data_IF_714178473767
#
_entry.id   IF_714178473767
#
_cell.length_a   1.000
_cell.length_b   1.000
_cell.length_c   1.000
_cell.angle_alpha   90.00
_cell.angle_beta   90.00
_cell.angle_gamma   90.00
#
_symmetry.space_group_name_H-M   'P 1'
#
loop_
_entity.id
_entity.type
_entity.pdbx_description
1 polymer ?
#
# COMPACT_ATOMS: atom_id res chain seq x y z
N UNK A 1 -3.45 0.71 -3.11
CA UNK A 1 -3.94 1.87 -3.70
C UNK A 1 -3.16 2.77 -4.13
N UNK A 2 -2.76 3.35 -5.35
CA UNK A 2 -2.03 4.57 -5.21
C UNK A 2 -2.73 5.32 -6.14
N UNK A 3 -1.72 6.54 -6.07
CA UNK A 3 -2.16 8.07 -6.85
C UNK A 3 -2.37 7.87 -8.39
N UNK A 4 -3.47 8.99 -8.59
CA UNK A 4 -3.47 9.17 -10.44
C UNK A 4 -3.50 10.53 -10.01
N UNK A 5 -2.48 11.15 -11.49
CA UNK A 5 -2.20 12.46 -11.42
C UNK A 5 -3.13 13.20 -12.25
N UNK A 6 -4.25 12.65 -12.78
CA UNK A 6 -5.21 13.13 -13.64
C UNK A 6 -6.86 13.46 -12.66
N UNK A 7 -6.73 13.10 -11.63
CA UNK A 7 -7.80 12.35 -10.46
C UNK A 7 -7.13 13.46 -9.87
N UNK A 8 -6.10 13.49 -9.36
CA UNK A 8 -5.37 14.78 -8.51
C UNK A 8 -6.08 16.15 -9.18
N UNK A 9 -5.54 16.35 -10.42
CA UNK A 9 -5.47 17.13 -11.05
C UNK A 9 -7.22 18.38 -11.36
N UNK A 10 -8.26 17.04 -11.16
CA UNK A 10 -9.04 17.39 -11.68
C UNK A 10 -10.06 18.14 -10.48
N UNK A 11 -9.42 17.25 -9.24
CA UNK A 11 -9.47 17.56 -7.70
C UNK A 11 -9.06 18.94 -7.31
N UNK A 12 -7.63 19.46 -7.93
CA UNK A 12 -6.96 20.49 -7.70
C UNK A 12 -6.13 20.46 -6.64
N UNK A 13 -5.82 18.76 -6.53
CA UNK A 13 -4.63 18.59 -5.30
C UNK A 13 -3.49 18.39 -5.91
N UNK A 14 -3.41 18.58 -7.20
CA UNK A 14 -1.90 17.59 -7.55
C UNK A 14 -1.05 18.31 -7.27
N UNK A 15 -0.46 20.22 -7.48
CA UNK A 15 0.29 20.76 -7.04
C UNK A 15 1.05 20.47 -5.95
N UNK A 16 0.30 20.37 -4.60
CA UNK A 16 0.38 20.43 -3.05
C UNK A 16 1.15 18.59 -2.95
N UNK A 17 0.38 17.96 -3.73
CA UNK A 17 1.12 16.25 -3.64
C UNK A 17 2.39 16.52 -4.39
N UNK A 18 2.71 16.89 -5.45
CA UNK A 18 3.56 16.95 -6.11
C UNK A 18 5.10 17.69 -5.58
N UNK A 19 4.81 18.81 -5.07
CA UNK A 19 5.43 19.27 -4.36
C UNK A 19 6.15 18.91 -3.09
N UNK A 20 5.36 18.32 -2.12
CA UNK A 20 5.27 17.04 -1.19
C UNK A 20 6.27 16.04 -1.90
N UNK A 21 5.88 15.16 -2.56
CA UNK A 21 6.14 14.30 -3.24
C UNK A 21 7.69 14.66 -3.92
N UNK A 22 8.03 15.72 -4.99
CA UNK A 22 9.06 16.03 -5.26
C UNK A 22 9.72 14.55 -5.81
N UNK A 23 11.33 14.82 -5.79
CA UNK A 23 11.57 13.32 -5.92
C UNK A 23 12.04 12.27 -5.14
N UNK A 24 11.20 12.55 -4.07
CA UNK A 24 11.18 11.53 -3.25
C UNK A 24 10.85 9.95 -3.71
N UNK A 25 11.76 8.68 -3.37
CA UNK A 25 11.38 7.59 -3.33
C UNK A 25 10.00 7.49 -2.84
N UNK A 26 9.26 7.77 -2.28
CA UNK A 26 7.96 7.77 -2.11
C UNK A 26 6.76 8.01 -3.38
N UNK A 27 7.58 9.01 -4.26
CA UNK A 27 6.57 9.18 -5.41
C UNK A 27 6.74 7.33 -6.36
N UNK A 28 7.65 6.89 -6.14
CA UNK A 28 8.11 5.38 -6.68
C UNK A 28 7.35 4.92 -6.74
N UNK A 29 6.80 4.73 -4.95
CA UNK A 29 6.02 3.40 -4.44
C UNK A 29 4.57 4.08 -4.81
N UNK A 30 4.01 5.14 -4.58
CA UNK A 30 2.48 5.75 -4.93
C UNK A 30 2.55 6.11 -6.38
N UNK A 31 3.18 5.85 -7.28
CA UNK A 31 2.21 5.74 -8.29
C UNK A 31 3.44 4.54 -9.31
N UNK A 32 3.47 3.73 -8.73
CA UNK A 32 3.94 2.31 -9.31
C UNK A 32 2.79 1.90 -10.47
N UNK A 33 3.07 1.23 -11.68
CA UNK A 33 2.37 0.85 -13.07
C UNK A 33 2.67 -0.20 -13.44
N UNK A 34 2.89 -0.74 -12.81
CA UNK A 34 3.53 -2.85 -12.91
C UNK A 34 2.35 -3.35 -12.78
N UNK A 35 2.01 -4.53 -14.61
CA UNK A 35 0.84 -5.36 -13.68
C UNK A 35 1.17 -6.88 -12.65
N UNK A 36 0.52 -6.90 -12.04
CA UNK A 36 0.38 -8.03 -11.25
C UNK A 36 0.56 -9.78 -11.71
N UNK A 37 1.33 -10.41 -11.55
CA UNK A 37 1.13 -11.89 -11.52
C UNK A 37 0.64 -12.44 -10.64
N UNK A 38 -1.14 -12.74 -10.08
CA UNK A 38 -1.24 -13.66 -9.08
C UNK A 38 -0.55 -14.85 -8.80
N UNK A 39 0.05 -15.79 -9.93
CA UNK A 39 0.72 -17.20 -8.89
C UNK A 39 1.97 -16.40 -8.06
N UNK A 40 2.59 -15.54 -8.80
CA UNK A 40 4.11 -15.33 -8.87
C UNK A 40 3.94 -14.78 -7.36
N UNK A 41 2.92 -13.85 -7.21
CA UNK A 41 2.50 -13.28 -5.90
C UNK A 41 2.50 -13.94 -4.96
N UNK A 42 1.49 -15.22 -5.21
CA UNK A 42 1.25 -16.01 -4.36
C UNK A 42 2.70 -17.03 -3.73
N UNK A 43 3.77 -17.32 -4.68
CA UNK A 43 4.35 -18.37 -4.46
C UNK A 43 5.39 -17.46 -3.25
N UNK A 44 5.72 -15.99 -3.77
CA UNK A 44 6.82 -15.10 -3.21
C UNK A 44 6.00 -15.17 -1.86
N UNK A 45 5.23 -14.71 -1.60
CA UNK A 45 4.15 -14.89 0.22
C UNK A 45 4.20 -15.19 0.64
N UNK A 46 4.02 -16.27 0.31
CA UNK A 46 3.63 -18.01 0.76
C UNK A 46 5.31 -18.79 1.10
N UNK A 47 6.18 -17.86 0.66
CA UNK A 47 7.65 -18.69 0.81
C UNK A 47 8.65 -17.11 1.56
N UNK A 48 8.25 -16.30 1.30
CA UNK A 48 8.95 -15.20 1.63
C UNK A 48 9.61 -15.02 3.29
N UNK A 49 11.02 -15.37 3.46
CA UNK A 49 11.48 -15.29 4.81
C UNK A 49 12.44 -14.62 4.95
N UNK A 50 12.63 -14.02 6.34
CA UNK A 50 14.17 -12.80 6.70
C UNK A 50 14.73 -13.93 7.89
N UNK A 51 16.09 -13.77 7.27
CA UNK A 51 17.61 -13.99 8.24
C UNK A 51 18.12 -12.60 9.07
N UNK A 52 18.76 -12.87 9.83
CA UNK A 52 19.60 -12.29 10.76
C UNK A 52 20.86 -12.45 11.11
N UNK A 53 21.94 -12.14 10.53
CA UNK A 53 23.28 -13.54 11.10
C UNK A 53 23.14 -14.72 11.16
N UNK A 54 21.94 -15.41 9.61
CA UNK A 54 21.87 -16.49 10.11
C UNK A 54 20.93 -17.41 10.52
N UNK A 55 19.95 -16.48 11.77
CA UNK A 55 19.04 -16.65 12.12
C UNK A 55 17.98 -16.27 11.63
N UNK A 56 16.61 -17.08 12.28
CA UNK A 56 15.14 -16.33 11.76
C UNK A 56 14.87 -15.45 11.95
N UNK A 57 14.70 -14.02 11.76
CA UNK A 57 13.72 -12.93 12.32
C UNK A 57 12.45 -12.91 13.06
N UNK A 58 12.65 -13.34 14.52
CA UNK A 58 11.36 -13.74 14.89
C UNK A 58 10.42 -12.74 14.76
N UNK A 59 9.24 -12.96 14.97
CA UNK A 59 8.09 -11.84 15.02
C UNK A 59 8.84 -10.36 16.35
N UNK A 60 8.60 -9.16 15.58
CA UNK A 60 8.76 -8.29 16.36
C UNK A 60 10.51 -8.04 15.95
N UNK A 61 10.96 -8.76 15.41
CA UNK A 61 13.06 -8.19 15.57
C UNK A 61 13.09 -7.39 14.70
N UNK A 62 14.00 -6.32 13.83
CA UNK A 62 13.75 -5.28 13.24
C UNK A 62 14.85 -5.81 11.89
N UNK A 63 14.08 -5.83 10.61
CA UNK A 63 14.76 -6.14 9.38
C UNK A 63 15.37 -4.74 9.33
N UNK A 64 16.66 -5.18 8.85
CA UNK A 64 17.95 -3.94 8.50
C UNK A 64 18.40 -4.20 7.06
N UNK A 65 19.16 -3.47 6.53
CA UNK A 65 20.08 -3.43 5.49
C UNK A 65 20.61 -4.67 5.01
N UNK A 66 21.22 -5.40 5.72
CA UNK A 66 22.05 -6.61 5.94
C UNK A 66 21.30 -7.80 6.29
N UNK A 67 19.58 -7.84 6.39
CA UNK A 67 19.47 -9.10 6.76
C UNK A 67 19.11 -9.32 5.23
N UNK A 68 18.41 -10.81 5.64
CA UNK A 68 18.80 -11.70 3.83
C UNK A 68 16.97 -12.16 4.35
N UNK A 69 16.50 -11.76 2.75
CA UNK A 69 15.38 -12.23 2.40
C UNK A 69 15.53 -13.28 1.39
N UNK A 70 15.06 -14.51 2.31
CA UNK A 70 14.53 -15.93 0.99
C UNK A 70 13.21 -15.52 0.84
N UNK A 71 13.06 -16.55 -0.91
CA UNK A 71 11.95 -16.80 -1.23
C UNK A 71 12.05 -17.54 -2.44
N UNK A 72 11.14 -17.47 -3.00
CA UNK A 72 10.41 -18.70 -4.37
C UNK A 72 10.46 -17.57 -5.06
N UNK A 73 10.58 -18.01 -6.70
CA UNK A 73 9.61 -17.40 -7.62
C UNK A 73 9.91 -18.32 -9.18
N UNK A 74 8.97 -18.60 -9.57
CA UNK A 74 9.54 -19.77 -11.42
C UNK A 74 9.87 -20.89 -10.59
N UNK A 75 9.74 -21.30 -8.92
CA UNK A 75 9.98 -22.71 -9.02
C UNK A 75 11.26 -22.65 -7.97
N UNK A 76 12.07 -21.42 -8.21
CA UNK A 76 13.14 -21.26 -7.97
C UNK A 76 13.78 -20.53 -6.24
N UNK A 77 14.64 -20.95 -5.36
CA UNK A 77 14.92 -20.13 -4.22
C UNK A 77 16.08 -19.09 -4.74
N UNK A 78 15.45 -17.73 -3.68
CA UNK A 78 16.48 -17.08 -4.49
C UNK A 78 16.53 -16.20 -2.89
N UNK A 79 17.93 -15.79 -2.63
CA UNK A 79 18.83 -15.31 -1.57
C UNK A 79 19.43 -13.90 -1.70
N UNK A 80 18.55 -12.78 -1.30
CA UNK A 80 19.52 -11.39 -2.10
C UNK A 80 19.38 -10.83 -0.23
N UNK A 81 20.27 -9.44 -0.07
CA UNK A 81 19.96 -8.88 1.10
C UNK A 81 18.67 -8.19 0.79
N UNK A 82 18.50 -7.65 1.80
CA UNK A 82 17.93 -6.09 1.88
C UNK A 82 18.11 -5.15 1.07
N UNK A 83 19.42 -4.81 1.42
CA UNK A 83 19.94 -3.59 0.39
C UNK A 83 20.25 -3.95 -0.74
N UNK A 84 19.98 -5.13 -1.78
CA UNK A 84 20.16 -5.58 -2.66
C UNK A 84 18.85 -5.35 -3.91
N UNK A 85 17.28 -6.01 -2.50
CA UNK A 85 16.28 -5.26 -2.85
C UNK A 85 15.53 -4.13 -3.43
N UNK A 86 16.63 -3.40 -2.79
CA UNK A 86 16.32 -2.06 -3.03
C UNK A 86 16.49 -1.59 -4.10
N UNK A 87 17.88 -1.61 -4.72
CA UNK A 87 17.99 -1.38 -6.03
C UNK A 87 17.79 -2.59 -6.74
N UNK A 88 17.56 -3.59 -6.46
CA UNK A 88 17.01 -4.46 -8.01
C UNK A 88 15.30 -4.05 -8.25
N UNK A 89 14.59 -3.27 -7.15
CA UNK A 89 13.44 -3.03 -7.30
C UNK A 89 13.76 -0.98 -8.01
N UNK A 90 14.48 -0.94 -8.62
CA UNK A 90 14.70 0.49 -9.15
C UNK A 90 14.89 1.65 -8.17
N UNK A 91 15.01 1.45 -6.60
CA UNK A 91 14.96 2.12 -5.69
C UNK A 91 16.35 2.78 -5.55
N UNK A 92 17.24 2.49 -5.79
CA UNK A 92 18.51 2.54 -5.29
C UNK A 92 19.35 2.43 -6.54
N UNK A 93 20.66 2.91 -6.78
CA UNK A 93 21.97 2.31 -7.42
C UNK A 93 22.62 1.11 -6.64
N UNK A 94 23.16 0.06 -7.62
CA UNK A 94 23.90 -0.71 -6.78
C UNK A 94 24.99 -0.02 -5.74
N UNK A 95 26.11 0.40 -6.60
CA UNK A 95 26.81 1.30 -5.91
C UNK A 95 26.56 1.87 -4.48
N UNK A 96 25.23 2.85 -4.64
CA UNK A 96 24.84 3.56 -3.28
C UNK A 96 24.55 2.55 -1.99
N UNK A 97 24.50 1.77 -2.63
CA UNK A 97 23.38 -0.01 -1.33
C UNK A 97 24.40 0.13 -0.41
N UNK A 98 25.65 0.11 -1.08
CA UNK A 98 27.03 -0.42 -0.66
C UNK A 98 27.48 0.41 0.47
N UNK A 99 27.06 1.97 0.63
CA UNK A 99 27.62 3.03 1.28
C UNK A 99 26.85 2.67 2.82
N UNK A 100 28.09 4.00 4.18
CA UNK A 100 27.37 4.23 4.85
C UNK A 100 26.24 5.07 5.19
N UNK A 101 26.20 6.29 3.97
CA UNK A 101 24.73 6.70 3.70
C UNK A 101 23.56 6.23 3.92
N UNK A 102 23.73 4.78 3.25
CA UNK A 102 22.25 3.68 2.69
C UNK A 102 22.42 3.49 4.15
N UNK A 103 22.86 2.67 5.06
CA UNK A 103 23.00 2.30 6.16
C UNK A 103 22.49 3.04 7.41
N UNK A 104 22.80 4.21 7.42
CA UNK A 104 22.39 5.17 8.00
C UNK A 104 20.87 5.87 7.77
N UNK A 105 20.61 5.69 6.58
CA UNK A 105 18.88 6.11 6.35
C UNK A 105 18.07 5.74 7.64
N UNK A 106 16.80 6.62 7.94
CA UNK A 106 15.87 6.09 8.93
C UNK A 106 15.00 5.18 8.51
N UNK A 107 15.05 3.93 9.55
CA UNK A 107 13.72 3.02 9.13
C UNK A 107 12.53 2.86 10.39
N UNK A 108 13.14 4.42 11.14
CA UNK A 108 11.98 4.49 12.30
C UNK A 108 12.20 6.25 12.67
N UNK A 109 11.26 6.64 13.29
CA UNK A 109 11.36 7.80 13.81
C UNK A 109 12.60 8.28 14.19
N UNK A 110 13.33 9.06 14.14
CA UNK A 110 14.39 9.67 15.49
C UNK A 110 13.82 9.82 16.92
N UNK A 111 14.95 9.57 17.77
CA UNK A 111 14.66 9.16 19.27
C UNK A 111 14.39 10.85 19.69
N UNK A 112 15.11 11.21 19.30
CA UNK A 112 14.71 12.94 19.76
C UNK A 112 13.45 13.67 19.14
N UNK A 113 12.27 13.18 18.10
CA UNK A 113 11.37 13.15 17.48
C UNK A 113 10.23 13.71 18.14
N UNK A 114 9.81 14.78 18.49
CA UNK A 114 8.73 15.21 19.10
C UNK A 114 7.34 15.01 18.06
N UNK A 115 6.99 13.65 18.46
CA UNK A 115 5.89 13.61 17.60
C UNK A 115 3.86 13.68 17.99
N UNK A 116 3.91 14.02 19.20
CA UNK A 116 2.95 14.90 19.84
C UNK A 116 3.29 16.50 19.44
N UNK A 117 4.18 17.55 19.06
CA UNK A 117 4.27 18.65 19.05
C UNK A 117 4.41 18.63 17.22
N UNK A 118 4.74 17.80 16.55
CA UNK A 118 4.44 17.44 14.93
C UNK A 118 2.90 17.18 14.90
N UNK A 119 2.03 16.52 15.42
CA UNK A 119 0.63 16.54 15.44
C UNK A 119 -0.44 17.89 15.82
N UNK A 120 0.44 18.17 16.76
CA UNK A 120 -1.00 19.61 17.19
C UNK A 120 -0.34 20.75 16.07
N UNK A 121 0.94 20.28 15.45
CA UNK A 121 1.37 21.27 14.16
C UNK A 121 0.58 20.87 13.01
N UNK A 122 0.30 20.09 12.99
CA UNK A 122 0.01 19.37 11.72
C UNK A 122 -1.80 19.06 11.95
N UNK A 123 -2.13 18.68 12.49
CA UNK A 123 -3.45 18.06 12.66
C UNK A 123 -4.25 19.25 13.54
N UNK A 124 -5.59 19.27 13.68
CA UNK A 124 -6.84 20.28 14.27
C UNK A 124 -7.01 19.21 15.72
N UNK A 125 -6.32 18.18 15.98
CA UNK A 125 -6.81 17.81 17.37
C UNK A 125 -5.43 18.12 18.24
N UNK A 126 -5.37 18.45 19.51
CA UNK A 126 -5.23 18.61 20.45
C UNK A 126 -5.03 18.15 21.42
N UNK A 127 -5.11 16.85 21.33
CA UNK A 127 -4.84 15.15 22.04
C UNK A 127 -3.46 15.12 21.56
N UNK A 128 -2.89 14.65 22.49
CA UNK A 128 -1.42 13.88 22.44
C UNK A 128 -1.45 12.22 21.46
N UNK A 129 -0.98 12.07 20.25
CA UNK A 129 -0.41 11.24 19.12
C UNK A 129 -0.48 9.99 20.09
N UNK A 130 0.11 9.57 21.02
CA UNK A 130 0.36 8.67 21.50
C UNK A 130 -0.95 7.83 22.74
N UNK A 131 -1.35 8.53 23.20
CA UNK A 131 -2.46 8.28 23.76
C UNK A 131 -3.80 7.92 23.33
N UNK A 132 -4.23 8.95 22.02
CA UNK A 132 -5.68 8.36 22.24
C UNK A 132 -5.44 8.03 20.41
N UNK A 133 -5.22 7.20 20.04
CA UNK A 133 -5.33 6.70 18.36
C UNK A 133 -5.89 7.35 17.49
N UNK A 134 -4.71 8.33 17.19
CA UNK A 134 -4.70 9.49 16.13
C UNK A 134 -5.47 9.02 14.74
N UNK A 135 -6.51 10.11 14.25
CA UNK A 135 -7.20 9.97 12.78
C UNK A 135 -6.77 10.72 11.72
N UNK A 136 -6.42 10.28 10.76
CA UNK A 136 -6.21 10.83 9.61
C UNK A 136 -6.87 12.29 9.03
N UNK A 137 -8.22 11.90 9.38
CA UNK A 137 -9.28 13.06 8.79
C UNK A 137 -9.43 13.93 9.79
N UNK A 138 -8.41 14.48 10.71
CA UNK A 138 -7.94 15.50 11.71
C UNK A 138 -6.62 16.00 10.88
N UNK A 139 -5.92 16.05 10.25
CA UNK A 139 -4.80 16.54 9.40
C UNK A 139 -5.43 18.31 9.23
N UNK A 140 -4.69 18.92 9.39
CA UNK A 140 -5.10 20.45 8.84
C UNK A 140 -5.47 20.64 7.26
N UNK A 141 -4.37 20.14 6.91
CA UNK A 141 -4.21 19.78 5.08
C UNK A 141 -4.55 19.08 4.22
N UNK A 142 -5.66 19.18 3.38
CA UNK A 142 -6.43 18.28 2.85
C UNK A 142 -5.79 17.26 2.06
N UNK A 143 -4.14 17.48 1.38
CA UNK A 143 -3.27 16.63 0.96
C UNK A 143 -3.12 15.33 1.66
N UNK A 144 -2.90 15.61 2.74
CA UNK A 144 -2.04 14.98 4.12
C UNK A 144 -2.82 13.78 3.87
N UNK A 145 -3.87 14.53 3.98
CA UNK A 145 -5.72 13.59 4.55
C UNK A 145 -5.14 12.16 3.30
N UNK A 146 -5.36 12.67 2.27
CA UNK A 146 -5.47 12.13 0.60
C UNK A 146 -4.36 11.02 1.12
N UNK A 147 -2.98 11.31 1.34
CA UNK A 147 -1.72 10.62 1.33
C UNK A 147 -2.19 9.38 2.52
N UNK A 148 -2.95 9.81 3.62
CA UNK A 148 -2.65 8.72 4.54
C UNK A 148 -4.32 7.87 3.97
N UNK A 149 -4.77 8.11 3.48
CA UNK A 149 -5.92 7.47 3.31
C UNK A 149 -4.92 6.44 1.65
N UNK A 150 -4.54 7.25 1.16
CA UNK A 150 -3.47 5.98 -0.37
C UNK A 150 -2.78 5.04 0.57
N UNK A 151 -2.11 5.58 1.44
CA UNK A 151 -1.24 4.83 2.24
C UNK A 151 -2.14 3.61 3.20
N UNK A 152 -2.79 4.00 3.55
CA UNK A 152 -3.57 3.15 4.45
C UNK A 152 -4.36 1.75 3.54
N UNK A 153 -4.45 2.51 2.53
CA UNK A 153 -5.68 1.55 1.26
C UNK A 153 -4.45 0.25 0.53
N UNK A 154 -2.67 1.35 0.75
CA UNK A 154 -2.00 0.27 0.02
C UNK A 154 -1.11 -0.18 0.37
N UNK A 155 0.21 0.90 0.55
CA UNK A 155 1.35 0.05 1.08
C UNK A 155 1.25 0.09 2.84
N UNK A 156 -0.13 0.09 3.32
CA UNK A 156 -0.03 -0.10 4.68
C UNK A 156 -0.92 -1.37 5.28
N UNK A 157 -1.57 -1.00 3.95
CA UNK A 157 -2.53 -2.04 3.54
C UNK A 157 -3.90 -2.48 4.14
N UNK A 158 -4.00 -1.67 5.39
CA UNK A 158 -5.43 -0.72 6.28
C UNK A 158 -6.55 -1.03 5.77
N UNK A 159 -6.79 -1.15 4.55
CA UNK A 159 -8.38 -0.37 3.74
C UNK A 159 -9.57 -0.74 4.93
N UNK A 160 -9.60 -0.98 5.61
CA UNK A 160 -11.08 -1.01 6.76
C UNK A 160 -10.69 -0.21 7.98
N UNK A 161 -9.30 0.21 7.72
CA UNK A 161 -9.19 1.64 8.92
C UNK A 161 -8.15 2.50 8.86
N UNK A 162 -8.72 3.27 7.52
CA UNK A 162 -8.33 4.44 6.20
C UNK A 162 -7.77 5.47 7.55
N UNK A 163 -8.51 5.62 8.81
CA UNK A 163 -8.42 6.88 9.70
C UNK A 163 -7.67 6.71 10.18
N UNK A 164 -6.82 5.82 11.11
CA UNK A 164 -6.27 5.17 12.24
C UNK A 164 -4.52 5.24 11.61
N UNK A 165 -4.20 6.36 11.77
CA UNK A 165 -2.49 6.83 12.05
C UNK A 165 -1.97 6.02 13.47
N UNK A 166 -0.79 5.61 12.69
CA UNK A 166 0.10 4.73 13.80
C UNK A 166 1.57 5.35 13.77
N UNK A 167 2.58 5.49 14.49
CA UNK A 167 4.00 5.78 14.16
C UNK A 167 4.79 5.54 13.01
N UNK A 168 4.59 4.67 12.08
CA UNK A 168 4.89 4.08 10.66
C UNK A 168 4.60 5.17 9.77
N UNK A 169 3.05 5.47 9.80
CA UNK A 169 2.34 6.71 9.36
C UNK A 169 3.50 7.68 9.46
N UNK A 170 3.73 8.21 10.42
CA UNK A 170 4.16 9.35 10.53
C UNK A 170 5.59 9.94 10.58
N UNK A 171 6.61 8.23 10.46
CA UNK A 171 7.34 8.27 9.19
C UNK A 171 7.48 8.94 7.84
N UNK A 172 6.20 8.79 7.20
CA UNK A 172 6.39 8.86 6.17
C UNK A 172 6.27 10.90 5.68
N UNK A 173 5.22 11.32 6.91
CA UNK A 173 5.40 12.64 6.65
C UNK A 173 6.05 13.62 7.51
N UNK A 174 7.03 12.59 8.33
CA UNK A 174 8.14 13.75 8.51
C UNK A 174 9.33 13.33 7.23
N UNK A 175 9.71 11.99 6.95
CA UNK A 175 10.13 12.23 5.53
C UNK A 175 10.33 13.55 4.31
N UNK A 176 9.04 13.20 4.41
CA UNK A 176 8.39 14.72 3.40
C UNK A 176 8.79 16.02 4.08
N UNK A 177 8.04 16.12 5.02
CA UNK A 177 8.49 17.75 5.30
C UNK A 177 10.03 17.86 5.75
N UNK A 178 10.89 17.20 6.27
CA UNK A 178 11.90 17.44 6.33
C UNK A 178 13.29 17.34 5.32
N UNK A 179 12.64 16.21 4.12
CA UNK A 179 13.26 15.97 2.34
C UNK A 179 14.17 15.60 3.02
N UNK A 180 13.90 14.31 4.15
CA UNK A 180 14.59 13.43 4.40
C UNK A 180 14.65 11.96 4.02
N UNK A 181 15.59 11.16 3.28
CA UNK A 181 15.04 10.18 2.97
C UNK A 181 14.70 8.63 3.92
N UNK A 182 14.01 8.21 3.65
CA UNK A 182 14.02 6.93 4.54
C UNK A 182 15.00 6.10 3.41
N UNK A 183 15.05 4.76 4.34
CA UNK A 183 15.68 3.37 4.12
C UNK A 183 14.15 2.86 3.51
N UNK A 184 13.93 2.53 1.84
CA UNK A 184 12.71 2.57 1.60
C UNK A 184 13.02 1.05 1.29
N UNK A 185 14.04 0.66 1.02
CA UNK A 185 14.56 -1.05 0.65
C UNK A 185 13.89 -1.69 2.12
N UNK A 186 13.96 -1.40 3.36
CA UNK A 186 13.82 -2.06 4.45
C UNK A 186 12.47 -1.94 4.81
N UNK A 187 11.55 -0.63 4.46
CA UNK A 187 10.35 -0.57 4.72
C UNK A 187 9.62 -1.48 3.59
N UNK A 188 9.81 -2.11 2.31
CA UNK A 188 9.81 -2.39 1.51
C UNK A 188 9.54 -4.44 1.72
N UNK A 189 10.76 -4.57 2.43
CA UNK A 189 10.83 -6.12 3.14
C UNK A 189 10.22 -5.69 4.26
N UNK A 190 9.86 -4.98 5.23
CA UNK A 190 8.91 -5.04 6.32
C UNK A 190 7.27 -5.12 5.20
N UNK A 191 6.88 -4.53 4.55
CA UNK A 191 6.19 -4.50 3.38
C UNK A 191 5.64 -5.85 3.13
N UNK A 192 6.33 -6.55 2.30
CA UNK A 192 6.49 -7.46 2.13
C UNK A 192 5.82 -9.09 3.07
N UNK A 193 7.33 -8.68 4.07
CA UNK A 193 6.61 -9.30 5.34
C UNK A 193 5.46 -9.68 6.04
N UNK A 194 4.73 -8.39 5.71
CA UNK A 194 3.44 -7.99 6.70
C UNK A 194 2.18 -8.56 5.60
N UNK A 195 2.16 -8.55 4.33
CA UNK A 195 1.45 -8.94 3.04
C UNK A 195 1.53 -10.86 3.50
N UNK A 196 2.39 -11.73 3.90
CA UNK A 196 2.67 -12.78 3.60
C UNK A 196 1.92 -13.61 5.19
N UNK A 197 2.18 -12.47 5.95
CA UNK A 197 1.65 -13.35 7.61
C UNK A 197 0.16 -12.88 7.82
N UNK A 198 -0.47 -11.75 7.11
CA UNK A 198 -2.03 -11.51 8.01
C UNK A 198 -2.55 -11.80 6.78
N UNK A 199 -3.76 -12.17 7.71
CA UNK A 199 -5.53 -12.68 6.27
C UNK A 199 -5.69 -11.41 6.01
N UNK A 200 -5.43 -11.07 5.00
CA UNK A 200 -5.74 -9.70 4.60
C UNK A 200 -7.31 -10.22 3.43
N UNK A 201 -7.65 -9.27 3.51
CA UNK A 201 -8.80 -9.22 2.12
C UNK A 201 -8.17 -8.54 0.59
N UNK A 202 -7.21 -8.18 0.72
CA UNK A 202 -6.52 -7.21 -0.76
C UNK A 202 -4.91 -8.25 -0.24
N UNK A 203 -4.43 -8.45 -1.47
CA UNK A 203 -2.47 -8.57 -1.63
C UNK A 203 -2.22 -7.20 -2.22
N UNK A 204 -1.62 -6.33 -1.88
CA UNK A 204 -0.96 -5.12 -2.67
C UNK A 204 0.57 -5.27 -2.85
N UNK A 205 1.22 -6.73 -2.82
CA UNK A 205 2.29 -6.61 -2.99
C UNK A 205 2.55 -7.17 -4.63
N UNK A 206 1.22 -7.34 -5.14
CA UNK A 206 1.65 -8.13 -6.76
C UNK A 206 2.76 -7.08 -8.09
N UNK A 207 2.41 -5.65 -8.35
CA UNK A 207 3.46 -4.93 -8.47
C UNK A 207 4.61 -5.31 -8.40
N UNK A 208 5.53 -4.90 -7.15
CA UNK A 208 6.44 -4.99 -6.76
C UNK A 208 7.14 -6.06 -7.10
N UNK A 209 6.32 -7.10 -6.87
CA UNK A 209 7.18 -8.61 -6.84
C UNK A 209 6.94 -8.74 -8.53
N UNK A 210 6.06 -8.60 -9.42
CA UNK A 210 6.74 -8.50 -10.82
C UNK A 210 7.69 -7.31 -11.14
N UNK A 211 7.61 -6.12 -10.78
CA UNK A 211 9.42 -5.40 -10.43
C UNK A 211 10.59 -6.36 -10.38
N UNK A 212 10.20 -6.83 -9.14
CA UNK A 212 11.31 -7.35 -8.48
C UNK A 212 11.66 -9.07 -9.63
N UNK A 213 11.23 -9.40 -10.09
CA UNK A 213 11.02 -10.65 -11.02
C UNK A 213 11.46 -10.08 -12.42
N UNK A 214 11.22 -9.08 -12.81
CA UNK A 214 11.85 -8.42 -14.19
C UNK A 214 13.13 -7.61 -13.64
N UNK A 215 13.65 -7.73 -12.73
CA UNK A 215 15.12 -7.53 -12.04
C UNK A 215 16.02 -8.49 -12.16
N UNK A 216 15.36 -9.72 -11.87
CA UNK A 216 16.03 -10.95 -12.22
C UNK A 216 16.16 -11.67 -13.82
N UNK A 217 15.24 -11.32 -14.25
CA UNK A 217 14.46 -11.96 -15.32
C UNK A 217 13.90 -11.05 -16.42
N UNK A 218 15.25 -10.10 -16.98
CA UNK A 218 14.79 -9.19 -18.16
C UNK A 218 13.89 -9.53 -19.02
N UNK A 219 14.17 -10.64 -19.59
CA UNK A 219 13.53 -11.04 -21.03
C UNK A 219 12.25 -12.22 -20.44
N UNK A 220 12.13 -12.25 -19.46
CA UNK A 220 10.76 -13.38 -19.31
C UNK A 220 9.33 -12.56 -20.19
N UNK A 221 8.83 -13.30 -20.56
CA UNK A 221 7.45 -13.24 -20.63
C UNK A 221 6.75 -13.48 -19.28
N UNK A 222 6.56 -13.17 -18.59
CA UNK A 222 5.82 -12.79 -16.89
C UNK A 222 4.74 -13.53 -17.19
N UNK A 223 4.15 -15.49 -16.75
CA UNK A 223 3.07 -15.89 -16.36
C UNK A 223 2.26 -15.19 -16.21
N UNK A 224 0.93 -15.27 -16.39
CA UNK A 224 -0.56 -14.95 -15.52
C UNK A 224 -0.49 -13.12 -15.16
N UNK A 225 -0.14 -12.55 -15.83
CA UNK A 225 -0.32 -11.13 -15.69
C UNK A 225 -1.79 -10.45 -15.53
N UNK A 226 -2.20 -10.07 -15.00
CA UNK A 226 -3.53 -9.38 -14.72
C UNK A 226 -3.52 -8.23 -15.49
N UNK A 227 -4.34 -7.74 -15.96
CA UNK A 227 -4.95 -6.66 -16.73
C UNK A 227 -4.07 -5.47 -15.36
N UNK A 228 -3.87 -4.42 -16.04
CA UNK A 228 -3.31 -3.26 -14.77
C UNK A 228 -4.56 -2.53 -14.08
N UNK A 229 -5.53 -2.30 -14.32
CA UNK A 229 -6.58 -2.26 -13.64
C UNK A 229 -6.60 -3.25 -12.47
N UNK A 230 -6.72 -4.54 -13.00
CA UNK A 230 -7.22 -5.64 -12.04
C UNK A 230 -5.96 -5.59 -10.48
N UNK A 231 -4.33 -5.53 -11.68
CA UNK A 231 -3.19 -5.02 -10.48
C UNK A 231 -3.49 -3.99 -9.32
N UNK A 232 -3.86 -2.92 -9.74
CA UNK A 232 -3.82 -1.74 -9.17
C UNK A 232 -5.03 -1.16 -9.11
N UNK A 233 -5.32 -1.06 -7.58
CA UNK A 233 -6.12 -0.29 -6.92
C UNK A 233 -5.63 1.38 -7.23
N UNK A 234 -6.28 2.50 -8.34
CA UNK A 234 -6.15 3.72 -8.49
C UNK A 234 -6.66 4.60 -7.35
N UNK A 235 -6.47 5.66 -6.90
CA UNK A 235 -7.43 6.69 -6.18
C UNK A 235 -8.66 7.36 -7.62
N UNK A 236 -9.73 7.75 -7.05
CA UNK A 236 -10.76 7.60 -7.64
C UNK A 236 -12.14 8.80 -7.16
N UNK A 237 -12.55 9.07 -7.94
CA UNK A 237 -13.46 10.45 -7.27
C UNK A 237 -14.41 10.05 -6.72
N UNK A 238 -15.31 8.36 -6.08
CA UNK A 238 -15.68 7.92 -5.17
C UNK A 238 -15.30 7.83 -4.07
N UNK A 239 -13.57 7.86 -3.99
CA UNK A 239 -12.36 7.88 -2.70
C UNK A 239 -12.78 9.16 -1.97
N UNK A 240 -12.45 10.14 -2.72
CA UNK A 240 -12.90 11.60 -2.37
C UNK A 240 -14.10 11.82 -1.63
N UNK A 241 -14.92 11.82 -2.16
CA UNK A 241 -16.82 11.70 -1.90
C UNK A 241 -16.66 10.80 -0.34
N UNK A 242 -15.92 9.80 -0.72
CA UNK A 242 -16.16 8.78 1.34
C UNK A 242 -14.95 9.52 1.98
N UNK A 243 -13.96 10.41 1.64
CA UNK A 243 -13.29 11.21 2.71
C UNK A 243 -13.92 12.49 3.23
N UNK A 244 -15.44 12.67 2.49
CA UNK A 244 -15.58 14.11 2.58
C UNK A 244 -14.80 15.38 2.25
N UNK A 245 -13.78 14.84 1.43
CA UNK A 245 -13.06 16.19 0.27
C UNK A 245 -13.95 16.83 -0.32
N UNK A 246 -13.40 17.78 -0.30
CA UNK A 246 -14.45 19.06 -1.90
C UNK A 246 -13.45 19.25 -2.98
N UNK A 247 -13.85 19.11 -4.17
CA UNK A 247 -13.39 19.89 -5.39
C UNK A 247 -12.30 20.99 -4.93
N UNK A 248 -11.35 21.85 -5.22
CA UNK A 248 -10.93 23.12 -4.93
C UNK A 248 -11.48 23.58 -6.38
N UNK A 249 -12.12 24.65 -6.18
CA UNK A 249 -12.11 25.37 -7.10
C UNK A 249 -11.05 25.73 -7.61
N UNK A 250 -10.73 25.87 -9.58
CA UNK A 250 -9.85 26.70 -10.16
C UNK A 250 -9.70 27.77 -9.51
N UNK A 251 -8.65 28.33 -9.43
CA UNK A 251 -8.61 30.27 -9.81
C UNK A 251 -8.69 30.54 -10.71
N UNK A 252 -8.93 29.90 -11.92
CA UNK A 252 -8.81 30.69 -13.00
C UNK A 252 -9.92 31.00 -13.75
N UNK A 253 -11.43 30.58 -12.35
CA UNK A 253 -12.36 31.11 -13.28
C UNK A 253 -12.90 32.46 -12.60
N UNK A 254 -12.50 33.89 -12.96
CA UNK A 254 -12.83 34.65 -12.99
C UNK A 254 -14.28 34.69 -12.72
N UNK A 255 -14.50 35.92 -11.25
CA UNK A 255 -15.82 36.03 -11.20
C UNK A 255 -16.66 36.99 -11.91
N UNK A 256 -17.62 36.68 -13.38
CA UNK A 256 -18.09 37.26 -13.85
C UNK A 256 -19.26 36.75 -14.13
N UNK A 257 -20.21 37.81 -14.05
CA UNK A 257 -21.49 38.00 -14.20
C UNK A 257 -22.83 37.56 -13.08
N UNK A 258 -22.99 38.18 -12.27
CA UNK A 258 -24.70 38.02 -11.97
C UNK A 258 -24.99 38.97 -13.04
N UNK A 259 -26.48 37.84 -12.99
CA UNK A 259 -27.79 38.88 -13.43
C UNK A 259 -28.84 37.84 -12.97
N UNK A 260 -30.07 38.04 -13.29
CA UNK A 260 -31.37 38.43 -11.73
C UNK A 260 -31.67 37.57 -11.00
N UNK A 261 -32.51 37.95 -9.97
CA UNK A 261 -33.45 37.39 -9.47
C UNK A 261 -34.73 37.58 -10.67
N UNK A 262 -35.50 36.40 -10.09
CA UNK A 262 -36.81 36.06 -10.81
C UNK A 262 -37.68 35.04 -9.73
N UNK A 263 -38.57 35.62 -8.80
CA UNK A 263 -39.72 35.00 -8.16
C UNK A 263 -40.39 34.72 -9.44
N UNK A 264 -41.47 33.69 -9.29
CA UNK A 264 -42.46 33.26 -10.18
C UNK A 264 -42.73 31.77 -9.80
N UNK A 265 -43.95 31.55 -9.24
CA UNK A 265 -44.61 30.20 -8.97
C UNK A 265 -44.97 29.20 -9.93
N UNK A 266 -45.12 27.85 -9.34
CA UNK A 266 -46.05 27.10 -9.74
C UNK A 266 -46.45 27.09 -10.98
N UNK A 267 -46.19 25.74 -12.04
CA UNK A 267 -47.17 24.80 -12.41
C UNK A 267 -46.54 23.90 -13.47
N UNK A 268 -47.09 22.56 -12.69
CA UNK A 268 -46.96 21.45 -13.80
C UNK A 268 -48.01 21.42 -15.07
N UNK A 269 -47.26 21.14 -16.15
CA UNK A 269 -47.91 19.97 -17.08
C UNK A 269 -47.02 19.23 -17.42
N UNK A 270 -47.54 17.38 -17.64
CA UNK A 270 -47.08 16.04 -18.21
C UNK A 270 -46.90 16.34 -19.85
N UNK A 271 -45.69 15.22 -19.89
CA UNK A 271 -46.39 14.29 -21.43
C UNK A 271 -44.97 14.64 -22.59
N UNK A 272 -44.77 13.00 -22.46
CA UNK A 272 -43.81 12.95 -23.65
C UNK A 272 -42.39 13.53 -23.93
N UNK A 273 -41.63 12.00 -24.33
CA UNK A 273 -41.14 10.77 -25.05
C UNK A 273 -39.74 10.80 -25.16
N UNK A 274 -38.93 9.79 -24.24
CA UNK A 274 -37.23 10.08 -24.90
C UNK A 274 -37.13 8.87 -24.24
N UNK A 275 -36.56 7.75 -25.12
CA UNK A 275 -36.16 6.14 -25.09
C UNK A 275 -35.05 6.06 -24.00
N UNK A 276 -35.09 5.35 -23.26
CA UNK A 276 -34.02 4.74 -22.10
C UNK A 276 -33.37 3.33 -22.85
N UNK A 277 -32.62 2.70 -23.16
CA UNK A 277 -32.41 1.91 -23.51
C UNK A 277 -31.82 1.18 -21.54
N UNK A 278 -31.96 0.14 -21.32
CA UNK A 278 -32.38 -0.71 -20.02
C UNK A 278 -30.75 -1.31 -19.66
N UNK A 279 -29.72 -0.82 -18.44
CA UNK A 279 -28.90 -1.58 -18.14
C UNK A 279 -28.84 -2.52 -17.46
N UNK A 280 -28.88 -3.51 -18.21
CA UNK A 280 -28.90 -5.19 -17.99
C UNK A 280 -27.08 -5.83 -18.07
N UNK A 281 -26.48 -6.05 -16.82
CA UNK A 281 -25.57 -6.39 -16.17
C UNK A 281 -24.97 -6.27 -15.07
N UNK A 282 -25.71 -6.39 -14.27
CA UNK A 282 -25.59 -5.99 -12.79
C UNK A 282 -25.90 -8.11 -12.36
N UNK A 283 -24.37 -8.40 -11.08
CA UNK A 283 -25.06 -9.89 -11.31
C UNK A 283 -26.08 -9.59 -10.14
N UNK A 284 -26.92 -10.82 -10.02
CA UNK A 284 -27.87 -10.59 -8.95
C UNK A 284 -27.53 -10.80 -7.84
N UNK A 285 -28.51 -10.55 -6.43
CA UNK A 285 -28.12 -10.69 -5.42
C UNK A 285 -27.70 -11.79 -5.15
N UNK A 286 -28.48 -13.15 -5.94
CA UNK A 286 -28.04 -14.69 -5.74
C UNK A 286 -26.42 -14.80 -6.34
N UNK A 287 -25.81 -13.83 -7.21
CA UNK A 287 -24.54 -14.43 -7.91
C UNK A 287 -24.04 -13.43 -7.26
N UNK A 288 -23.87 -12.52 -5.99
CA UNK A 288 -23.18 -12.11 -5.18
C UNK A 288 -22.64 -13.27 -3.74
N UNK A 289 -24.11 -13.59 -3.90
CA UNK A 289 -23.92 -14.60 -2.35
C UNK A 289 -23.11 -15.70 -2.70
N UNK A 290 -23.10 -16.57 -3.77
CA UNK A 290 -22.40 -17.52 -4.57
C UNK A 290 -20.92 -17.21 -4.45
N UNK A 291 -20.72 -16.07 -5.01
CA UNK A 291 -19.35 -15.43 -4.89
C UNK A 291 -18.49 -14.93 -3.32
N UNK A 292 -19.41 -14.65 -2.16
CA UNK A 292 -19.35 -14.89 -1.09
C UNK A 292 -18.59 -15.87 -0.36
N UNK A 293 -19.79 -17.27 -0.59
CA UNK A 293 -19.17 -18.58 -0.38
C UNK A 293 -18.41 -19.17 -1.07
N UNK A 294 -17.69 -18.92 -2.21
CA UNK A 294 -16.84 -19.00 -2.79
C UNK A 294 -15.71 -18.55 -2.34
N UNK A 295 -15.12 -17.53 -1.89
CA UNK A 295 -14.53 -16.90 -1.27
C UNK A 295 -14.34 -17.12 0.08
N UNK A 296 -15.31 -17.67 0.95
CA UNK A 296 -15.32 -18.19 2.07
C UNK A 296 -14.50 -19.69 2.19
N UNK A 297 -15.14 -20.49 0.97
CA UNK A 297 -14.47 -21.55 0.98
C UNK A 297 -12.95 -21.73 0.07
N UNK A 298 -12.53 -20.97 -0.19
CA UNK A 298 -10.91 -20.41 -0.58
C UNK A 298 -10.29 -20.32 0.51
N UNK A 299 -11.35 -19.32 1.47
CA UNK A 299 -10.53 -18.75 3.00
C UNK A 299 -10.69 -19.76 3.55
N UNK A 300 -11.20 -20.86 4.06
CA UNK A 300 -10.79 -22.14 4.93
C UNK A 300 -9.85 -22.61 4.09
N UNK A 301 -9.51 -23.08 2.57
CA UNK A 301 -9.08 -24.09 2.45
C UNK A 301 -7.46 -23.63 2.06
N UNK A 302 -7.37 -22.34 2.36
CA UNK A 302 -5.87 -21.57 2.25
C UNK A 302 -5.14 -21.42 3.97
N UNK A 303 -6.58 -21.25 4.77
CA UNK A 303 -6.01 -22.10 6.27
C UNK A 303 -5.78 -23.05 6.32
N UNK A 304 -6.37 -24.57 6.07
CA UNK A 304 -6.21 -25.78 5.99
C UNK A 304 -4.65 -26.03 5.36
N UNK A 305 -4.41 -25.37 4.28
CA UNK A 305 -2.86 -25.71 3.45
C UNK A 305 -2.30 -25.21 4.64
N UNK A 306 -2.39 -23.82 5.08
CA UNK A 306 -1.19 -23.22 6.17
C UNK A 306 -0.98 -24.18 6.99
N UNK A 307 -1.85 -24.48 7.79
CA UNK A 307 -1.76 -25.41 9.54
C UNK A 307 -0.93 -27.03 9.16
N UNK A 308 -1.36 -27.38 7.73
CA UNK A 308 -0.75 -28.61 7.20
C UNK A 308 0.72 -28.24 6.81
N UNK A 309 1.20 -26.81 6.32
CA UNK A 309 2.65 -26.75 6.46
C UNK A 309 3.53 -26.53 7.54
N UNK A 310 2.67 -25.62 8.75
CA UNK A 310 3.20 -25.76 9.69
C UNK A 310 2.98 -26.98 10.77
N UNK A 311 2.45 -27.77 10.23
CA UNK A 311 2.39 -29.62 11.36
C UNK A 311 3.56 -29.66 10.45
N UNK A 312 3.60 -30.26 9.17
CA UNK A 312 4.74 -30.66 8.52
C UNK A 312 6.61 -29.88 8.95
N UNK A 313 6.27 -28.81 9.16
CA UNK A 313 7.63 -28.26 9.47
C UNK A 313 7.89 -28.42 11.21
N UNK A 314 7.09 -28.87 11.81
CA UNK A 314 6.68 -28.92 13.28
C UNK A 314 7.45 -30.22 13.41
N UNK A 315 6.80 -31.42 12.73
CA UNK A 315 7.09 -32.63 12.27
C UNK A 315 9.32 -32.82 12.12
N UNK A 316 9.26 -32.24 11.06
CA UNK A 316 10.76 -31.92 10.56
C UNK A 316 11.48 -30.98 11.44
N UNK A 317 10.95 -30.57 12.67
CA UNK A 317 11.94 -30.18 13.66
C UNK A 317 12.06 -30.94 14.67
N UNK A 318 11.10 -31.78 15.06
CA UNK A 318 11.00 -32.72 15.93
C UNK A 318 12.00 -33.92 15.85
N UNK A 319 11.50 -34.46 14.29
CA UNK A 319 12.82 -35.51 14.09
C UNK A 319 14.66 -34.85 13.75
N UNK A 320 14.35 -33.89 13.38
CA UNK A 320 15.79 -33.15 13.89
C UNK A 320 16.43 -32.87 15.41
N UNK A 321 15.79 -32.67 16.29
CA UNK A 321 15.96 -32.75 17.33
C UNK A 321 15.99 -34.09 17.98
N UNK A 322 15.23 -35.19 17.46
CA UNK A 322 15.43 -36.30 17.57
C UNK A 322 16.79 -37.22 17.06
N UNK A 323 17.04 -36.85 15.96
CA UNK A 323 18.72 -37.38 15.47
C UNK A 323 19.56 -36.33 15.83
N UNK A 324 19.32 -35.36 16.17
CA UNK A 324 20.75 -34.52 17.46
C UNK A 324 20.66 -35.30 18.71
N UNK A 325 20.09 -35.81 19.65
CA UNK A 325 19.61 -36.57 20.70
C UNK A 325 20.55 -37.66 20.91
N UNK A 326 20.77 -38.57 19.58
CA UNK A 326 21.14 -39.72 19.63
C UNK A 326 22.41 -40.03 19.51
N UNK A 327 23.63 -38.98 19.79
CA UNK A 327 25.27 -38.69 20.14
C UNK A 327 25.27 -38.61 21.59
#
# INVERSE_FOLDING_TARGET
MILDPTMLEEWGYWDEIDSLLGDSLWRRILFVQERASLPLTMEFLCSVQFTHYGQAVQEGAVIGSESRMRFTILGMEHSITVAELGWRMGLYTPAYTQTEEFRALPTRLPEAFDIDEFWHRHSTDTRSFLRMHPHSNKWRETHWYILSFVLSCGFFGRPNNTNRLSKKDILFFWSLIHRIPVNMAVLMARFFRSQGKTVRRTIQAGPFITTLVRSFYPDLDIPGLLHLQDSIRVLRSSSFTNMRIKKKRNTQELPGIEQPTQQGSSSRPSGHEGSSEPFSDMPSAADWRAMMEGMRSLQTSVVEIRDAQERGFQEMRDAHATALGEF
#
